data_IF_219593822949
#
_entry.id   IF_219593822949
#
_cell.length_a   1.000
_cell.length_b   1.000
_cell.length_c   1.000
_cell.angle_alpha   90.00
_cell.angle_beta   90.00
_cell.angle_gamma   90.00
#
_symmetry.space_group_name_H-M   'P 1'
#
loop_
_entity.id
_entity.type
_entity.pdbx_description
1 polymer ?
#
# COMPACT_ATOMS: atom_id res chain seq x y z
N UNK A 1 -20.00 -4.72 13.63
CA UNK A 1 -18.40 -3.87 14.07
C UNK A 1 -17.34 -4.86 14.87
N UNK A 2 -16.38 -5.66 14.08
CA UNK A 2 -15.56 -6.20 14.65
C UNK A 2 -14.26 -5.56 14.48
N UNK A 3 -14.26 -5.46 16.30
CA UNK A 3 -12.63 -5.29 16.18
C UNK A 3 -11.43 -6.64 15.89
N UNK A 4 -10.90 -6.13 14.87
CA UNK A 4 -10.01 -7.17 14.65
C UNK A 4 -8.52 -7.19 15.91
N UNK A 5 -8.82 -8.23 16.83
CA UNK A 5 -8.16 -8.70 17.53
C UNK A 5 -6.79 -8.72 16.81
N UNK A 6 -5.68 -7.42 17.56
CA UNK A 6 -4.09 -7.78 17.07
C UNK A 6 -3.38 -8.67 17.87
N UNK A 7 -2.44 -9.10 16.76
CA UNK A 7 -1.61 -10.48 17.63
C UNK A 7 -0.56 -9.50 18.74
N UNK A 8 -0.92 -10.27 19.60
CA UNK A 8 -0.18 -9.43 20.73
C UNK A 8 1.42 -9.81 21.04
N UNK A 9 2.02 -10.94 20.11
CA UNK A 9 3.32 -11.13 19.95
C UNK A 9 4.33 -9.91 19.50
N UNK A 10 3.49 -9.41 18.77
CA UNK A 10 4.21 -7.75 18.10
C UNK A 10 3.08 -6.95 18.89
N UNK A 11 2.89 -6.16 20.18
CA UNK A 11 2.53 -5.05 20.80
C UNK A 11 3.74 -4.13 20.73
N UNK A 12 4.76 -5.07 20.98
CA UNK A 12 6.29 -4.18 21.40
C UNK A 12 6.18 -2.87 20.31
N UNK A 13 6.33 -2.97 18.86
CA UNK A 13 6.39 -1.92 17.86
C UNK A 13 5.21 -1.02 18.06
N UNK A 14 4.27 -1.19 18.40
CA UNK A 14 2.91 -0.56 18.63
C UNK A 14 3.06 1.16 18.87
N UNK A 15 3.85 0.63 20.25
CA UNK A 15 4.47 2.32 20.80
C UNK A 15 5.32 2.95 20.04
N UNK A 16 6.52 2.49 19.31
CA UNK A 16 7.19 3.43 18.70
C UNK A 16 7.40 4.64 18.21
N UNK A 17 6.43 5.23 18.09
CA UNK A 17 5.97 6.58 18.24
C UNK A 17 6.48 7.41 19.42
N UNK A 18 6.49 6.87 20.45
CA UNK A 18 6.49 7.35 21.65
C UNK A 18 7.94 7.59 22.00
N UNK A 19 9.00 6.68 21.45
CA UNK A 19 10.34 6.72 21.23
C UNK A 19 10.79 7.59 20.12
N UNK A 20 10.09 7.77 18.91
CA UNK A 20 11.07 8.42 17.95
C UNK A 20 9.58 9.11 17.09
N UNK A 21 9.98 10.52 17.34
CA UNK A 21 9.16 11.79 17.18
C UNK A 21 8.89 11.65 15.43
N UNK A 22 9.82 11.15 15.17
CA UNK A 22 9.68 11.17 13.06
C UNK A 22 8.70 10.07 12.51
N UNK A 23 8.27 9.72 14.00
CA UNK A 23 7.26 7.98 13.10
C UNK A 23 5.89 8.27 13.60
N UNK A 24 5.07 8.87 12.89
CA UNK A 24 3.88 9.42 13.20
C UNK A 24 2.70 8.24 14.26
N UNK A 25 1.84 8.71 15.30
CA UNK A 25 1.03 7.84 16.12
C UNK A 25 -0.10 7.20 15.24
N UNK A 26 0.04 7.67 13.99
CA UNK A 26 -1.24 6.61 12.81
C UNK A 26 -0.41 6.28 11.78
N UNK A 27 -1.49 5.15 11.48
CA UNK A 27 -1.42 4.44 10.15
C UNK A 27 -1.67 4.28 8.62
N UNK A 28 -2.02 6.23 8.75
CA UNK A 28 -2.47 6.83 7.55
C UNK A 28 -1.88 6.59 6.68
N UNK A 29 -0.36 6.38 6.47
CA UNK A 29 0.35 6.18 5.37
C UNK A 29 -0.01 4.55 4.79
N UNK A 30 0.01 3.84 5.65
CA UNK A 30 0.07 2.27 5.27
C UNK A 30 -1.30 2.19 4.85
N UNK A 31 -2.39 3.09 4.92
CA UNK A 31 -3.52 3.11 4.60
C UNK A 31 -3.73 3.52 3.36
N UNK A 32 -3.30 4.72 3.04
CA UNK A 32 -3.47 5.36 1.67
C UNK A 32 -2.70 4.29 1.12
N UNK A 33 -1.91 3.78 1.12
CA UNK A 33 -0.71 3.13 0.10
C UNK A 33 -1.65 1.84 -0.26
N UNK A 34 -2.20 1.00 0.26
CA UNK A 34 -2.86 0.05 0.09
C UNK A 34 -4.73 0.20 -0.63
N UNK A 35 -5.03 1.60 -0.47
CA UNK A 35 -6.18 1.86 -0.94
C UNK A 35 -6.53 1.72 -2.27
N UNK A 36 -5.30 2.35 -3.44
CA UNK A 36 -5.65 2.04 -4.67
C UNK A 36 -5.79 1.08 -5.08
N UNK A 37 -4.73 -0.45 -4.66
CA UNK A 37 -4.63 -1.78 -5.03
C UNK A 37 -6.06 -2.23 -4.25
N UNK A 38 -6.73 -1.89 -3.23
CA UNK A 38 -8.16 -2.60 -2.41
C UNK A 38 -9.16 -2.06 -3.63
N UNK A 39 -8.99 -0.30 -3.69
CA UNK A 39 -9.87 -0.06 -4.40
C UNK A 39 -10.03 -0.37 -6.10
N UNK A 40 -8.89 -1.04 -6.45
CA UNK A 40 -8.80 -1.41 -8.14
C UNK A 40 -9.43 -2.88 -7.87
N UNK A 41 -9.21 -3.75 -6.84
CA UNK A 41 -9.61 -5.16 -6.61
C UNK A 41 -11.22 -5.00 -6.57
N UNK A 42 -11.68 -3.71 -6.44
CA UNK A 42 -13.07 -3.80 -5.68
C UNK A 42 -14.20 -3.66 -6.64
N UNK A 43 -13.36 -2.63 -7.51
CA UNK A 43 -13.89 -2.20 -9.16
C UNK A 43 -13.94 -3.08 -10.36
N UNK A 44 -12.76 -4.19 -10.29
CA UNK A 44 -12.57 -4.59 -11.38
C UNK A 44 -12.65 -6.14 -11.21
N UNK A 45 -13.12 -6.52 -9.95
CA UNK A 45 -12.98 -7.83 -9.41
C UNK A 45 -11.64 -9.04 -9.37
N UNK A 46 -10.61 -7.97 -9.87
CA UNK A 46 -9.31 -8.75 -9.69
C UNK A 46 -9.35 -9.68 -11.07
N UNK A 47 -7.77 -10.06 -11.02
CA UNK A 47 -7.14 -11.45 -12.02
C UNK A 47 -8.21 -13.09 -11.39
N UNK A 48 -8.13 -13.74 -12.01
CA UNK A 48 -8.17 -15.30 -11.98
C UNK A 48 -7.06 -15.75 -11.82
N UNK A 49 -6.38 -15.47 -13.06
CA UNK A 49 -5.12 -16.07 -12.87
C UNK A 49 -3.74 -15.25 -11.92
N UNK A 50 -2.84 -16.17 -11.74
CA UNK A 50 -1.56 -15.66 -11.12
C UNK A 50 -0.80 -14.73 -11.66
N UNK A 51 -0.78 -14.90 -12.91
CA UNK A 51 0.11 -13.89 -14.12
C UNK A 51 -1.00 -12.25 -13.94
N UNK A 52 -1.68 -12.57 -14.12
CA UNK A 52 -2.61 -11.19 -14.22
C UNK A 52 -2.60 -10.39 -13.01
N UNK A 53 -2.43 -11.43 -11.94
CA UNK A 53 -2.56 -10.58 -10.48
C UNK A 53 -1.07 -9.95 -10.46
N UNK A 54 -0.08 -10.81 -10.36
CA UNK A 54 1.40 -10.56 -10.74
C UNK A 54 1.54 -8.99 -11.25
N UNK A 55 1.03 -9.18 -12.90
CA UNK A 55 0.95 -7.60 -13.67
C UNK A 55 0.20 -6.75 -13.16
N UNK A 56 -0.81 -7.14 -12.52
CA UNK A 56 -1.37 -5.99 -11.92
C UNK A 56 -0.76 -5.59 -10.69
N UNK A 57 0.03 -6.38 -9.60
CA UNK A 57 0.83 -5.98 -8.43
C UNK A 57 1.83 -5.11 -9.15
N UNK A 58 2.73 -5.59 -10.21
CA UNK A 58 4.02 -4.69 -10.82
C UNK A 58 3.53 -3.58 -11.35
N UNK A 59 1.77 -3.48 -11.86
CA UNK A 59 1.13 -1.83 -12.91
C UNK A 59 1.38 -1.21 -11.20
N UNK A 60 0.59 -1.73 -10.17
CA UNK A 60 0.25 -0.71 -8.89
C UNK A 60 1.36 -0.25 -8.57
N UNK A 61 2.39 -0.54 -8.04
CA UNK A 61 3.70 -0.72 -7.59
C UNK A 61 4.57 0.27 -8.42
N UNK A 62 4.89 0.65 -9.91
CA UNK A 62 5.53 1.38 -10.57
C UNK A 62 4.42 2.81 -10.36
N UNK A 63 2.88 2.38 -10.37
CA UNK A 63 2.49 3.85 -10.04
C UNK A 63 2.15 4.59 -8.97
N UNK A 64 2.28 4.01 -7.92
CA UNK A 64 2.37 4.35 -6.37
C UNK A 64 3.70 4.54 -6.31
N UNK A 65 5.14 3.97 -7.07
CA UNK A 65 6.40 4.94 -6.70
C UNK A 65 6.35 5.94 -7.32
N UNK A 66 6.00 6.18 -8.44
CA UNK A 66 6.08 7.53 -9.29
C UNK A 66 5.48 8.51 -8.55
N UNK A 67 3.96 8.13 -7.92
CA UNK A 67 3.41 9.13 -7.24
C UNK A 67 3.22 9.56 -6.30
N UNK A 68 4.59 8.69 -5.42
CA UNK A 68 5.09 9.04 -3.53
C UNK A 68 6.52 10.12 -4.29
N UNK A 69 7.23 10.03 -5.71
CA UNK A 69 7.99 10.61 -6.17
C UNK A 69 7.75 12.01 -6.83
N UNK A 70 6.39 12.44 -6.84
CA UNK A 70 5.61 13.60 -7.42
C UNK A 70 6.03 13.48 -8.81
N UNK A 71 6.43 11.73 -9.78
CA UNK A 71 6.71 11.82 -11.11
C UNK A 71 5.34 11.36 -11.99
N UNK A 72 5.44 11.69 -12.96
CA UNK A 72 4.38 11.06 -14.24
C UNK A 72 5.04 9.39 -14.55
N UNK A 73 4.10 8.63 -14.45
CA UNK A 73 3.90 7.53 -14.52
C UNK A 73 4.12 7.50 -16.39
N UNK A 74 3.42 8.27 -16.85
CA UNK A 74 3.43 8.13 -18.34
C UNK A 74 5.04 7.90 -18.38
N UNK A 75 5.45 9.07 -18.41
CA UNK A 75 6.89 9.84 -18.94
C UNK A 75 8.00 8.86 -18.24
N UNK A 76 7.95 7.76 -16.97
CA UNK A 76 8.70 6.69 -16.20
C UNK A 76 8.51 5.70 -17.04
N UNK A 77 7.52 5.25 -17.24
CA UNK A 77 6.94 3.90 -18.32
C UNK A 77 7.66 4.10 -19.75
N UNK A 78 7.78 5.24 -20.43
CA UNK A 78 8.49 5.38 -21.63
C UNK A 78 9.38 5.12 -21.95
N UNK A 79 10.37 5.61 -20.47
CA UNK A 79 11.91 5.87 -20.22
C UNK A 79 12.60 3.85 -20.05
N UNK A 80 11.39 3.38 -19.58
CA UNK A 80 12.00 1.58 -19.69
C UNK A 80 12.05 1.10 -20.84
#
# INVERSE_FOLDING_TARGET
RAFVKLPQEKSAQWWYFLDDPLVPPDNNRAERNLRLAVTKRKVSGGSRSMDGLHNTAALLTVIQTCKAQGKSVIDFSVKL
#
